data_IF_098596489621
#
_entry.id   IF_098596489621
#
_cell.length_a   1.000
_cell.length_b   1.000
_cell.length_c   1.000
_cell.angle_alpha   90.00
_cell.angle_beta   90.00
_cell.angle_gamma   90.00
#
_symmetry.space_group_name_H-M   'P 1'
#
loop_
_entity.id
_entity.type
_entity.pdbx_description
1 polymer ?
#
# COMPACT_ATOMS: atom_id res chain seq x y z
N UNK A 1 7.31 7.46 -15.37
CA UNK A 1 7.90 6.48 -15.43
C UNK A 1 8.43 6.25 -16.60
N UNK A 2 9.40 7.43 -17.58
CA UNK A 2 10.63 6.95 -18.30
C UNK A 2 11.12 5.56 -18.11
N UNK A 3 11.25 4.68 -19.06
CA UNK A 3 12.22 3.30 -19.20
C UNK A 3 12.91 3.08 -17.45
N UNK A 4 11.95 2.57 -16.34
CA UNK A 4 12.39 1.98 -15.35
C UNK A 4 13.86 1.72 -15.14
N UNK A 5 14.98 2.25 -16.09
CA UNK A 5 16.47 1.56 -15.94
C UNK A 5 16.94 1.32 -14.35
N UNK A 6 16.67 0.01 -13.91
CA UNK A 6 16.87 -1.20 -13.66
C UNK A 6 18.41 -0.83 -13.30
N UNK A 7 19.56 0.21 -12.90
CA UNK A 7 20.69 -0.33 -12.69
C UNK A 7 21.27 -0.43 -11.45
N UNK A 8 21.03 -1.57 -10.62
CA UNK A 8 22.05 -2.09 -9.36
C UNK A 8 23.44 -0.75 -8.86
N UNK A 9 23.95 -0.75 -10.05
CA UNK A 9 24.86 0.06 -9.52
C UNK A 9 24.74 1.37 -9.48
N UNK A 10 24.14 1.54 -9.67
CA UNK A 10 23.58 3.09 -9.48
C UNK A 10 22.35 3.57 -7.87
N UNK A 11 22.33 2.53 -7.51
CA UNK A 11 20.99 2.54 -6.19
C UNK A 11 21.73 3.30 -5.00
N UNK A 12 23.20 3.41 -4.70
CA UNK A 12 23.41 3.99 -3.72
C UNK A 12 23.51 5.51 -4.01
N UNK A 13 23.91 5.63 -5.16
CA UNK A 13 23.94 6.85 -5.90
C UNK A 13 22.71 7.22 -5.59
N UNK A 14 21.57 7.29 -5.99
CA UNK A 14 20.51 7.66 -6.03
C UNK A 14 19.90 7.64 -4.68
N UNK A 15 20.24 6.56 -3.74
CA UNK A 15 19.99 6.74 -2.68
C UNK A 15 20.35 7.98 -1.78
N UNK A 16 21.77 8.28 -1.96
CA UNK A 16 22.11 9.60 -1.63
C UNK A 16 21.46 10.73 -2.11
N UNK A 17 21.77 11.04 -3.04
CA UNK A 17 20.60 12.06 -4.11
C UNK A 17 19.40 12.38 -3.22
N UNK A 18 18.62 11.18 -2.86
CA UNK A 18 17.20 11.46 -2.21
C UNK A 18 16.98 11.60 -0.68
N UNK A 19 18.46 11.32 -0.10
CA UNK A 19 18.84 11.45 1.44
C UNK A 19 19.51 12.77 1.24
N UNK A 20 19.85 13.57 0.48
CA UNK A 20 20.40 14.94 0.33
C UNK A 20 18.74 15.86 0.11
N UNK A 21 18.21 15.84 -0.73
CA UNK A 21 17.19 16.36 -1.31
C UNK A 21 16.17 16.53 -0.45
N UNK A 22 15.85 15.06 0.41
CA UNK A 22 15.16 15.59 1.52
C UNK A 22 15.47 16.50 2.67
N UNK A 23 16.89 15.78 3.23
CA UNK A 23 17.40 17.27 3.94
C UNK A 23 17.51 18.47 3.87
N UNK A 24 17.64 18.64 3.18
CA UNK A 24 17.43 20.32 2.15
C UNK A 24 16.01 20.99 2.10
N UNK A 25 14.99 19.87 1.48
CA UNK A 25 13.72 19.86 1.70
C UNK A 25 13.55 20.37 3.67
N UNK A 26 14.05 19.81 4.33
CA UNK A 26 13.13 20.11 5.62
C UNK A 26 14.07 21.28 6.38
N UNK A 27 15.30 21.53 5.87
CA UNK A 27 16.27 22.38 6.56
C UNK A 27 15.40 23.50 7.09
N UNK A 28 14.78 24.00 7.24
CA UNK A 28 13.92 25.22 7.68
C UNK A 28 13.33 24.74 9.18
N UNK A 29 13.22 22.88 9.35
CA UNK A 29 13.04 22.81 10.66
C UNK A 29 13.79 22.18 11.13
N UNK A 30 13.87 22.01 13.01
CA UNK A 30 14.67 21.86 13.84
C UNK A 30 13.87 20.05 13.61
N UNK A 31 14.75 18.99 12.83
CA UNK A 31 14.65 17.93 12.81
C UNK A 31 16.14 16.93 13.40
N UNK A 32 15.91 15.52 13.68
CA UNK A 32 17.10 15.00 14.31
C UNK A 32 18.07 14.17 12.94
N UNK A 33 19.12 13.55 13.02
CA UNK A 33 19.30 12.73 12.21
C UNK A 33 18.23 11.80 11.04
N UNK A 34 18.24 12.34 10.11
CA UNK A 34 17.41 11.23 9.12
C UNK A 34 17.71 9.89 9.28
N UNK A 35 17.00 9.05 9.42
CA UNK A 35 17.03 7.52 9.24
C UNK A 35 16.67 7.26 7.89
N UNK A 36 17.80 6.66 7.20
CA UNK A 36 17.25 5.94 5.97
C UNK A 36 17.11 4.59 5.68
N UNK A 37 16.06 4.42 5.17
CA UNK A 37 15.62 2.45 5.00
C UNK A 37 15.76 2.04 3.58
N UNK A 38 16.80 1.48 3.35
CA UNK A 38 16.85 0.94 1.96
C UNK A 38 15.73 0.10 1.08
N UNK A 39 15.41 -0.34 -0.10
CA UNK A 39 15.04 -0.86 -0.69
C UNK A 39 15.88 -2.13 -1.34
N UNK A 40 15.60 -3.32 -1.03
CA UNK A 40 16.18 -4.08 -2.26
C UNK A 40 16.63 -3.60 -3.64
N UNK A 41 17.69 -3.64 -4.61
CA UNK A 41 18.10 -3.41 -5.60
C UNK A 41 17.09 -3.76 -6.86
N UNK A 42 16.68 -5.09 -6.59
CA UNK A 42 15.88 -5.48 -7.66
C UNK A 42 14.82 -6.06 -7.28
N UNK A 43 13.82 -6.70 -7.51
CA UNK A 43 12.65 -7.72 -7.65
C UNK A 43 11.31 -7.26 -6.08
N UNK A 44 12.07 -5.59 -6.07
CA UNK A 44 11.23 -5.19 -4.71
C UNK A 44 9.93 -4.78 -4.76
N UNK A 45 9.69 -4.70 -6.00
CA UNK A 45 8.21 -4.16 -6.53
C UNK A 45 6.73 -5.37 -6.29
N UNK A 46 5.93 -5.46 -5.07
CA UNK A 46 5.02 -6.64 -5.52
C UNK A 46 3.58 -6.29 -6.53
N UNK A 47 3.69 -5.24 -7.04
CA UNK A 47 2.61 -4.84 -8.33
C UNK A 47 2.77 -4.63 -9.43
N UNK A 48 2.56 -5.06 -10.39
CA UNK A 48 2.93 -4.64 -11.78
C UNK A 48 1.67 -4.49 -12.53
N UNK A 49 1.36 -4.03 -13.30
CA UNK A 49 0.34 -3.33 -14.44
C UNK A 49 0.77 -3.27 -16.16
N UNK A 50 0.71 -4.22 -17.25
CA UNK A 50 1.18 -3.97 -18.41
C UNK A 50 0.10 -4.02 -18.99
N UNK A 51 0.36 -3.67 -20.46
CA UNK A 51 -0.73 -3.37 -21.62
C UNK A 51 -0.20 -4.42 -22.26
N UNK A 52 -1.19 -5.19 -22.88
CA UNK A 52 -0.99 -6.68 -23.97
C UNK A 52 -0.88 -5.89 -25.35
N UNK A 53 -0.25 -6.24 -25.87
CA UNK A 53 0.02 -6.10 -27.67
C UNK A 53 0.12 -7.08 -28.19
N UNK A 54 -0.73 -7.28 -29.35
CA UNK A 54 -0.81 -8.18 -30.45
C UNK A 54 -0.44 -8.24 -31.44
N UNK A 55 0.17 -8.83 -32.43
CA UNK A 55 0.99 -8.93 -33.60
C UNK A 55 0.77 -10.20 -33.90
N UNK A 56 -0.42 -10.42 -35.24
CA UNK A 56 -0.31 -11.43 -35.91
C UNK A 56 -0.66 -12.23 -34.43
N UNK A 57 -0.29 -13.69 -34.75
CA UNK A 57 -0.67 -14.96 -33.90
C UNK A 57 0.80 -14.64 -32.11
N UNK A 58 1.29 -13.56 -32.44
CA UNK A 58 2.38 -13.16 -30.92
C UNK A 58 1.67 -12.26 -30.38
N UNK A 59 1.42 -12.46 -29.16
CA UNK A 59 1.11 -11.60 -27.88
C UNK A 59 2.05 -11.37 -26.90
N UNK A 60 2.52 -10.18 -26.27
CA UNK A 60 3.04 -9.89 -25.63
C UNK A 60 3.01 -8.62 -24.61
N UNK A 61 3.78 -8.42 -23.29
CA UNK A 61 3.62 -7.10 -22.68
C UNK A 61 4.30 -5.96 -23.24
N UNK A 62 3.51 -4.74 -23.20
CA UNK A 62 4.35 -3.71 -23.24
C UNK A 62 3.83 -2.19 -22.19
N UNK A 63 4.77 -1.99 -22.19
CA UNK A 63 4.84 -0.20 -21.31
C UNK A 63 5.10 0.91 -22.10
N UNK A 64 4.79 2.27 -21.65
CA UNK A 64 5.41 3.37 -22.16
C UNK A 64 6.03 4.05 -21.84
N UNK A 65 7.07 4.61 -22.42
CA UNK A 65 7.81 5.74 -22.30
C UNK A 65 7.22 7.15 -21.27
N UNK A 66 7.09 7.71 -20.02
CA UNK A 66 6.41 8.88 -20.05
C UNK A 66 6.51 9.98 -20.77
N UNK A 67 7.95 10.30 -21.06
CA UNK A 67 8.47 11.35 -21.79
C UNK A 67 7.98 11.34 -23.51
N UNK A 68 8.25 10.18 -24.02
CA UNK A 68 8.30 10.04 -25.39
C UNK A 68 6.73 9.61 -25.70
N UNK A 69 6.12 9.08 -24.81
CA UNK A 69 4.56 8.32 -25.12
C UNK A 69 4.87 6.95 -25.63
N UNK A 70 6.73 6.62 -26.39
CA UNK A 70 6.54 5.73 -27.53
C UNK A 70 6.55 3.96 -26.16
N UNK A 71 5.70 3.08 -27.01
CA UNK A 71 5.65 1.86 -26.67
C UNK A 71 7.02 0.94 -26.41
N UNK A 72 7.30 -0.07 -25.62
CA UNK A 72 8.29 -0.66 -25.35
C UNK A 72 7.93 -2.40 -24.98
N UNK A 73 8.62 -3.11 -25.39
CA UNK A 73 8.26 -4.45 -25.24
C UNK A 73 8.85 -5.05 -23.73
N UNK A 74 8.39 -5.58 -23.26
CA UNK A 74 8.72 -5.97 -21.45
C UNK A 74 8.89 -7.79 -21.56
N UNK A 75 9.74 -8.00 -21.91
CA UNK A 75 9.61 -9.80 -21.54
C UNK A 75 10.40 -9.97 -20.61
N UNK A 76 10.72 -9.27 -19.12
CA UNK A 76 10.88 -9.07 -17.96
C UNK A 76 11.26 -7.36 -17.69
N UNK A 77 11.30 -8.05 -16.49
CA UNK A 77 10.72 -6.40 -15.59
C UNK A 77 10.87 -6.59 -13.88
N UNK A 78 12.33 -5.87 -14.18
CA UNK A 78 13.57 -6.34 -13.35
C UNK A 78 13.25 -5.28 -11.43
N UNK A 79 12.57 -4.41 -11.68
CA UNK A 79 11.31 -3.81 -10.86
C UNK A 79 10.74 -4.92 -10.12
N UNK A 80 9.90 -5.65 -10.44
CA UNK A 80 8.70 -6.07 -10.01
C UNK A 80 8.95 -7.63 -9.63
N UNK A 81 8.65 -8.05 -8.50
CA UNK A 81 9.02 -9.86 -7.86
C UNK A 81 9.50 -10.70 -8.88
N UNK A 82 10.29 -11.76 -8.36
CA UNK A 82 10.42 -12.74 -8.80
C UNK A 82 9.43 -13.36 -9.42
N UNK A 83 8.65 -13.52 -8.38
CA UNK A 83 6.93 -14.30 -8.96
C UNK A 83 6.02 -13.64 -10.07
N UNK A 84 6.20 -12.46 -10.12
CA UNK A 84 6.02 -11.96 -11.40
C UNK A 84 6.62 -12.43 -12.48
N UNK A 85 7.94 -12.02 -12.31
CA UNK A 85 9.06 -12.15 -13.65
C UNK A 85 8.70 -13.45 -14.06
N UNK A 86 8.55 -14.68 -13.37
CA UNK A 86 8.62 -16.02 -13.80
C UNK A 86 7.70 -16.30 -14.32
N UNK A 87 6.26 -15.74 -13.64
CA UNK A 87 5.03 -16.04 -14.13
C UNK A 87 4.67 -14.93 -15.61
N UNK A 88 4.92 -13.55 -16.13
CA UNK A 88 4.97 -13.47 -17.24
C UNK A 88 4.89 -14.10 -18.63
N UNK A 89 6.58 -15.23 -18.79
CA UNK A 89 6.52 -15.49 -20.06
C UNK A 89 5.77 -16.63 -20.11
N UNK A 90 5.41 -17.58 -18.69
CA UNK A 90 4.87 -18.67 -18.75
C UNK A 90 3.11 -18.44 -19.18
N UNK A 91 2.50 -17.35 -18.68
CA UNK A 91 1.17 -16.92 -18.76
C UNK A 91 0.92 -16.37 -19.99
N UNK A 92 1.77 -15.63 -20.56
CA UNK A 92 1.96 -15.58 -22.07
C UNK A 92 1.93 -16.46 -23.07
N UNK A 93 2.12 -17.54 -22.96
CA UNK A 93 2.91 -18.86 -23.50
C UNK A 93 1.80 -19.56 -23.48
N UNK A 94 0.75 -19.87 -22.39
CA UNK A 94 0.06 -20.41 -22.40
C UNK A 94 -1.56 -20.26 -22.71
N UNK A 95 -1.39 -18.53 -22.97
CA UNK A 95 -2.82 -18.14 -23.19
C UNK A 95 -2.53 -17.62 -24.74
N UNK A 96 -1.53 -18.16 -25.58
CA UNK A 96 -1.36 -17.60 -27.10
C UNK A 96 -2.43 -18.04 -28.34
N UNK A 97 -2.09 -19.18 -27.93
CA UNK A 97 -3.01 -19.87 -28.60
C UNK A 97 -4.35 -20.42 -28.51
N UNK A 98 -4.48 -19.45 -27.21
CA UNK A 98 -6.09 -20.32 -27.10
C UNK A 98 -7.16 -18.74 -27.03
N UNK A 99 -7.95 -18.93 -28.46
CA UNK A 99 -8.66 -17.54 -28.75
C UNK A 99 -9.37 -17.32 -27.17
N UNK A 100 -10.12 -17.67 -26.54
CA UNK A 100 -10.63 -17.29 -25.62
C UNK A 100 -9.81 -16.30 -24.12
N UNK A 101 -8.46 -17.04 -23.92
CA UNK A 101 -8.04 -16.18 -23.10
C UNK A 101 -7.39 -15.05 -23.92
N UNK A 102 -6.98 -14.91 -25.23
CA UNK A 102 -5.97 -14.14 -25.97
C UNK A 102 -7.48 -13.13 -26.65
N UNK A 103 -8.57 -13.21 -27.05
CA UNK A 103 -9.38 -12.50 -27.86
C UNK A 103 -9.67 -11.06 -26.78
N UNK A 104 -9.08 -10.07 -27.66
CA UNK A 104 -9.67 -8.58 -26.88
C UNK A 104 -8.83 -8.25 -25.54
N UNK A 105 -7.38 -9.33 -25.27
CA UNK A 105 -6.47 -8.65 -23.53
C UNK A 105 -6.13 -7.31 -24.00
N UNK A 106 -6.34 -6.67 -23.07
CA UNK A 106 -5.47 -5.56 -23.46
C UNK A 106 -4.48 -4.90 -22.43
N UNK A 107 -4.86 -5.91 -21.11
CA UNK A 107 -3.92 -5.15 -19.69
C UNK A 107 -3.90 -6.20 -19.35
N UNK A 108 -2.92 -6.44 -18.29
CA UNK A 108 -2.77 -7.70 -17.23
C UNK A 108 -2.19 -7.37 -16.06
N UNK A 109 -2.95 -7.36 -14.74
CA UNK A 109 -2.58 -6.40 -13.76
C UNK A 109 -2.34 -7.64 -12.69
N UNK A 110 -0.59 -7.66 -11.91
CA UNK A 110 -0.42 -8.97 -11.52
C UNK A 110 -0.24 -8.32 -9.68
N UNK A 111 -0.44 -8.92 -9.01
CA UNK A 111 -0.65 -8.58 -7.75
C UNK A 111 0.04 -9.68 -6.71
N UNK A 112 1.26 -9.86 -6.31
CA UNK A 112 2.14 -10.79 -5.80
C UNK A 112 2.10 -10.42 -4.17
N UNK A 113 3.03 -10.99 -3.44
CA UNK A 113 3.01 -11.08 -1.83
C UNK A 113 4.56 -11.67 -1.55
N UNK A 114 5.14 -10.94 -0.52
CA UNK A 114 6.24 -12.06 0.01
C UNK A 114 6.25 -13.31 0.72
N UNK A 115 4.29 -13.58 0.81
CA UNK A 115 3.74 -15.02 0.85
C UNK A 115 4.27 -16.18 -0.27
N UNK A 116 4.81 -15.98 -1.53
CA UNK A 116 4.34 -16.35 -2.66
C UNK A 116 3.04 -16.81 -3.22
N UNK A 117 2.15 -15.90 -2.49
CA UNK A 117 0.48 -15.79 -3.71
C UNK A 117 0.94 -14.92 -4.30
N UNK A 118 -0.21 -15.10 -5.40
CA UNK A 118 -0.07 -14.38 -6.39
C UNK A 118 -1.38 -14.09 -7.41
N UNK A 119 -2.26 -12.97 -7.59
CA UNK A 119 -3.25 -12.83 -8.35
C UNK A 119 -3.04 -12.26 -9.43
N UNK A 120 -3.85 -12.51 -10.46
CA UNK A 120 -3.81 -12.30 -11.84
C UNK A 120 -5.22 -11.25 -12.47
N UNK A 121 -5.07 -10.46 -12.92
CA UNK A 121 -5.96 -9.71 -13.71
C UNK A 121 -5.84 -9.27 -14.94
N UNK A 122 -6.61 -10.03 -15.72
CA UNK A 122 -7.07 -10.66 -17.36
C UNK A 122 -7.77 -9.04 -17.82
N UNK A 123 -7.57 -8.51 -18.52
CA UNK A 123 -8.88 -7.18 -18.66
C UNK A 123 -8.59 -7.06 -20.22
N UNK A 124 -10.42 -6.98 -20.38
CA UNK A 124 -10.36 -7.16 -22.08
C UNK A 124 -11.70 -6.25 -22.46
N UNK A 125 -11.64 -5.86 -23.66
CA UNK A 125 -12.36 -4.87 -24.45
C UNK A 125 -13.86 -5.87 -25.06
N UNK A 126 -14.23 -6.88 -24.42
CA UNK A 126 -15.32 -7.87 -24.73
C UNK A 126 -15.68 -8.49 -23.48
N UNK A 127 -17.02 -9.03 -23.58
CA UNK A 127 -17.72 -9.66 -22.42
C UNK A 127 -17.19 -10.82 -22.23
N UNK A 128 -17.05 -11.62 -21.14
CA UNK A 128 -16.77 -12.96 -21.40
C UNK A 128 -17.68 -13.80 -20.21
N UNK A 129 -17.82 -15.18 -20.92
CA UNK A 129 -18.80 -16.62 -21.05
C UNK A 129 -18.38 -17.34 -20.63
N UNK A 130 -18.75 -18.55 -20.44
CA UNK A 130 -18.72 -19.76 -20.08
C UNK A 130 -17.49 -20.53 -20.22
N UNK A 131 -16.88 -20.45 -21.77
CA UNK A 131 -16.11 -20.89 -22.87
C UNK A 131 -14.62 -19.91 -21.67
N UNK A 132 -14.49 -18.90 -21.91
CA UNK A 132 -13.22 -17.88 -20.75
C UNK A 132 -13.45 -18.34 -19.32
N UNK A 133 -14.27 -18.70 -18.91
CA UNK A 133 -14.39 -19.55 -17.30
C UNK A 133 -13.48 -20.99 -17.06
N UNK A 134 -13.87 -21.83 -18.32
CA UNK A 134 -13.54 -22.73 -18.46
C UNK A 134 -12.08 -22.85 -18.46
N UNK A 135 -11.58 -22.07 -19.85
CA UNK A 135 -10.38 -21.98 -20.36
C UNK A 135 -9.65 -21.39 -19.16
N UNK A 136 -9.61 -20.04 -18.77
CA UNK A 136 -9.31 -19.75 -17.56
C UNK A 136 -9.03 -20.57 -16.32
N UNK A 137 -9.82 -21.06 -15.68
CA UNK A 137 -9.61 -22.31 -15.02
C UNK A 137 -8.60 -23.36 -14.79
N UNK A 138 -9.03 -23.79 -16.59
CA UNK A 138 -7.27 -25.27 -17.24
C UNK A 138 -6.13 -23.91 -17.16
N UNK A 139 -6.40 -22.71 -17.16
CA UNK A 139 -5.19 -22.59 -17.31
C UNK A 139 -4.17 -21.78 -15.91
N UNK A 140 -5.55 -21.87 -14.62
CA UNK A 140 -4.54 -21.42 -13.66
C UNK A 140 -4.34 -23.42 -12.83
N UNK A 141 -5.60 -24.04 -13.13
CA UNK A 141 -4.36 -25.34 -13.43
C UNK A 141 -3.09 -25.45 -13.89
N UNK A 142 -3.20 -25.53 -14.94
CA UNK A 142 -1.77 -25.22 -14.78
C UNK A 142 -0.70 -24.72 -14.90
N UNK A 143 -0.69 -23.51 -14.58
CA UNK A 143 0.08 -22.46 -13.58
C UNK A 143 0.39 -23.40 -12.54
N UNK A 144 -0.55 -23.68 -11.35
CA UNK A 144 -0.16 -24.46 -9.99
C UNK A 144 -0.08 -25.50 -10.47
N UNK A 145 0.14 -26.37 -11.68
CA UNK A 145 0.54 -27.68 -11.02
C UNK A 145 2.49 -27.21 -12.02
N UNK A 146 2.60 -26.09 -12.14
CA UNK A 146 4.04 -25.41 -12.54
C UNK A 146 4.60 -25.23 -10.91
N UNK A 147 3.86 -24.87 -9.94
CA UNK A 147 4.43 -24.42 -8.35
C UNK A 147 4.33 -22.92 -8.24
N UNK A 148 3.00 -22.75 -9.05
CA UNK A 148 2.15 -21.45 -8.51
C UNK A 148 1.11 -21.49 -7.44
N UNK A 149 0.90 -20.15 -6.79
CA UNK A 149 -0.08 -20.02 -5.88
C UNK A 149 -0.74 -19.27 -6.86
N UNK A 150 -1.37 -18.94 -7.62
CA UNK A 150 -2.32 -18.45 -8.68
C UNK A 150 -3.74 -18.54 -8.16
N UNK A 151 -4.01 -16.80 -8.43
CA UNK A 151 -5.92 -17.34 -8.59
C UNK A 151 -5.55 -15.49 -9.93
N UNK A 152 -7.04 -16.10 -10.56
CA UNK A 152 -7.82 -15.19 -11.80
C UNK A 152 -8.55 -14.33 -11.56
N UNK A 153 -8.63 -13.64 -12.28
CA UNK A 153 -9.79 -12.43 -12.30
C UNK A 153 -9.84 -12.16 -13.66
N UNK A 154 -11.42 -12.42 -14.35
CA UNK A 154 -11.43 -11.75 -15.47
C UNK A 154 -12.59 -10.39 -15.25
N UNK A 155 -11.75 -9.48 -16.34
CA UNK A 155 -12.40 -8.18 -16.30
C UNK A 155 -12.94 -7.92 -17.37
N UNK A 156 -13.90 -7.08 -17.38
CA UNK A 156 -14.35 -6.50 -18.66
C UNK A 156 -15.45 -5.57 -18.04
N UNK A 157 -15.79 -4.49 -19.50
CA UNK A 157 -16.83 -3.32 -19.10
C UNK A 157 -18.15 -3.63 -18.48
N UNK A 158 -18.19 -2.94 -16.45
CA UNK A 158 -19.09 -3.19 -15.58
C UNK A 158 -19.02 -5.47 -15.27
N UNK A 159 -17.92 -5.63 -15.65
CA UNK A 159 -17.86 -6.83 -15.14
C UNK A 159 -17.00 -7.46 -14.79
N UNK A 160 -16.81 -8.47 -13.46
CA UNK A 160 -15.69 -8.93 -12.92
C UNK A 160 -16.10 -10.18 -12.57
N UNK A 161 -15.18 -11.72 -13.07
CA UNK A 161 -15.25 -12.83 -12.81
C UNK A 161 -14.09 -13.45 -11.80
N UNK A 162 -14.69 -13.11 -11.09
CA UNK A 162 -13.69 -14.23 -9.70
C UNK A 162 -13.45 -15.71 -9.44
N UNK A 163 -12.50 -16.16 -9.82
CA UNK A 163 -12.66 -17.88 -10.04
C UNK A 163 -12.60 -18.31 -8.80
N UNK A 164 -11.72 -18.03 -7.80
CA UNK A 164 -12.05 -18.83 -6.42
C UNK A 164 -12.16 -17.06 -5.58
N UNK A 165 -11.04 -16.48 -5.42
CA UNK A 165 -11.05 -15.17 -4.64
C UNK A 165 -10.44 -14.08 -4.96
N UNK A 166 -10.58 -12.64 -4.53
CA UNK A 166 -9.91 -11.85 -5.68
C UNK A 166 -9.07 -10.77 -4.78
N UNK A 167 -8.24 -11.44 -3.78
CA UNK A 167 -6.97 -11.06 -2.97
C UNK A 167 -6.54 -12.30 -2.58
N UNK A 168 -5.18 -11.69 -2.46
CA UNK A 168 -3.97 -12.33 -1.92
C UNK A 168 -3.67 -12.71 -0.58
N UNK A 169 -2.96 -13.37 -0.01
CA UNK A 169 -2.69 -13.18 1.47
C UNK A 169 -1.01 -12.86 1.53
N UNK A 170 -0.34 -11.98 2.17
CA UNK A 170 0.80 -11.37 2.20
C UNK A 170 1.19 -11.78 3.97
N UNK A 171 2.23 -11.91 3.66
CA UNK A 171 3.04 -12.01 5.81
C UNK A 171 3.74 -10.80 5.51
N UNK A 172 3.85 -10.34 6.04
CA UNK A 172 5.18 -9.55 6.35
C UNK A 172 6.07 -9.81 7.85
N UNK A 173 7.16 -10.01 8.13
CA UNK A 173 7.98 -10.15 9.31
C UNK A 173 8.30 -8.44 10.27
N UNK A 174 7.82 -8.43 11.44
CA UNK A 174 7.73 -7.07 11.75
C UNK A 174 8.86 -7.75 13.44
N UNK A 175 10.26 -7.15 13.65
CA UNK A 175 10.85 -7.35 14.57
C UNK A 175 10.43 -9.07 15.23
N UNK A 176 10.43 -10.03 14.21
CA UNK A 176 10.41 -11.17 14.25
C UNK A 176 9.10 -11.77 14.92
N UNK A 177 8.23 -11.25 14.84
CA UNK A 177 6.91 -11.54 14.60
C UNK A 177 6.24 -11.48 13.50
N UNK A 178 5.65 -12.46 12.63
CA UNK A 178 4.85 -12.50 11.50
C UNK A 178 3.23 -11.97 11.47
N UNK A 179 3.05 -11.18 10.48
CA UNK A 179 1.60 -10.71 10.64
C UNK A 179 1.24 -10.89 9.31
N UNK A 180 -0.40 -11.18 9.16
CA UNK A 180 -1.20 -11.93 8.03
C UNK A 180 -1.93 -10.67 7.58
N UNK A 181 -1.64 -10.28 6.59
CA UNK A 181 -2.58 -9.27 5.62
C UNK A 181 -3.51 -9.60 4.40
N UNK A 182 -4.94 -9.94 4.38
CA UNK A 182 -5.08 -9.88 2.81
C UNK A 182 -5.42 -8.50 2.51
N UNK A 183 -4.85 -8.98 1.29
CA UNK A 183 -4.74 -7.46 -0.02
C UNK A 183 -5.90 -7.76 -1.30
N UNK A 184 -6.08 -6.84 -0.80
CA UNK A 184 -7.94 -7.15 -1.90
C UNK A 184 -7.65 -6.41 -3.08
N UNK A 185 -7.95 -7.21 -4.15
CA UNK A 185 -7.49 -6.69 -5.94
C UNK A 185 -7.87 -5.07 -6.19
N UNK A 186 -7.50 -4.34 -6.63
CA UNK A 186 -7.77 -3.08 -6.82
C UNK A 186 -7.55 -2.13 -5.35
N UNK A 187 -7.54 -2.24 -4.44
CA UNK A 187 -7.45 -1.70 -2.64
C UNK A 187 -5.88 -1.53 -2.91
N UNK A 188 -5.54 -0.34 -2.30
CA UNK A 188 -4.28 -0.26 -1.96
C UNK A 188 -3.60 -0.72 -1.14
N UNK A 189 -2.30 -1.02 -1.38
CA UNK A 189 -1.09 -1.80 -0.56
C UNK A 189 0.24 -1.23 -0.63
N UNK A 190 0.88 -1.30 0.21
CA UNK A 190 2.50 -0.61 -0.46
C UNK A 190 3.17 -1.87 -1.11
N UNK A 191 3.63 -1.48 -2.60
CA UNK A 191 3.91 -1.92 -3.08
C UNK A 191 5.37 -2.49 -2.95
N UNK A 192 5.96 -1.99 -2.26
CA UNK A 192 7.38 -2.61 -1.67
C UNK A 192 7.19 -3.48 -0.38
N UNK A 193 7.22 -4.95 -0.11
CA UNK A 193 6.85 -5.81 0.91
C UNK A 193 7.99 -5.67 1.89
N UNK A 194 9.10 -5.58 1.66
CA UNK A 194 10.48 -5.15 2.14
C UNK A 194 11.02 -4.24 3.07
N UNK A 195 10.07 -2.72 1.80
CA UNK A 195 9.95 -1.94 2.92
C UNK A 195 8.92 -1.32 3.38
N UNK A 196 7.62 -2.31 3.30
CA UNK A 196 6.51 -1.98 3.99
C UNK A 196 7.43 -2.47 5.89
N UNK A 197 7.92 -3.84 5.33
CA UNK A 197 7.95 -4.56 6.99
C UNK A 197 9.08 -3.48 7.62
N UNK A 198 9.73 -2.42 6.61
CA UNK A 198 10.84 -1.45 7.66
C UNK A 198 9.83 -0.58 8.21
N UNK A 199 8.71 0.20 7.49
CA UNK A 199 8.08 0.91 8.04
C UNK A 199 7.18 0.60 9.22
N UNK A 200 6.83 -0.40 9.27
CA UNK A 200 5.78 -1.49 10.34
C UNK A 200 6.98 -1.55 11.65
N UNK A 201 8.40 -1.84 11.44
CA UNK A 201 9.42 -1.73 12.61
C UNK A 201 9.60 -0.18 12.73
N UNK A 202 9.95 0.67 12.19
CA UNK A 202 9.98 2.15 12.39
C UNK A 202 9.13 2.69 13.10
N UNK A 203 7.54 2.13 12.76
CA UNK A 203 6.42 3.00 13.74
C UNK A 203 6.18 2.12 14.85
N UNK A 204 6.52 0.86 15.07
CA UNK A 204 6.69 0.22 16.32
C UNK A 204 8.00 0.69 17.32
N UNK A 205 8.73 1.08 16.98
CA UNK A 205 9.82 1.60 17.73
C UNK A 205 9.66 2.86 18.16
N UNK A 206 9.05 4.03 17.04
CA UNK A 206 8.44 5.17 17.55
C UNK A 206 7.79 5.48 18.42
N UNK A 207 7.03 4.10 18.71
CA UNK A 207 5.56 4.48 19.51
C UNK A 207 5.74 3.34 20.85
N UNK A 208 7.39 2.91 21.42
CA UNK A 208 7.32 2.16 22.47
C UNK A 208 6.96 2.52 23.94
N UNK A 209 7.20 4.06 23.45
CA UNK A 209 6.77 4.92 25.22
C UNK A 209 5.41 5.41 24.93
N UNK A 210 4.50 5.06 24.11
CA UNK A 210 3.63 5.69 24.10
C UNK A 210 2.05 5.17 25.37
N UNK A 211 1.34 6.17 25.80
CA UNK A 211 0.44 5.84 26.51
C UNK A 211 -0.94 5.96 26.25
N UNK A 212 -1.36 5.21 26.40
CA UNK A 212 -3.11 5.16 26.36
C UNK A 212 -3.47 4.42 24.96
N UNK A 213 -4.59 5.22 24.27
CA UNK A 213 -4.73 4.75 23.25
C UNK A 213 -4.07 5.16 22.20
N UNK A 214 -4.26 4.33 20.69
CA UNK A 214 -3.95 5.25 19.22
C UNK A 214 -5.16 5.45 18.62
N UNK A 215 -5.18 6.58 17.87
CA UNK A 215 -6.19 6.62 16.57
C UNK A 215 -5.15 6.73 15.22
N UNK A 216 -5.61 5.74 14.61
CA UNK A 216 -5.51 5.82 13.22
C UNK A 216 -6.08 6.79 12.15
N UNK A 217 -5.90 7.39 11.36
CA UNK A 217 -6.67 7.59 9.71
C UNK A 217 -6.41 7.40 8.91
N UNK A 218 -7.60 6.96 8.01
CA UNK A 218 -6.96 6.35 6.55
C UNK A 218 -6.32 4.84 6.69
N UNK A 219 -6.56 4.16 7.68
CA UNK A 219 -6.14 2.38 8.09
C UNK A 219 -6.01 1.41 6.90
N UNK A 220 -6.63 1.58 5.79
CA UNK A 220 -6.68 0.40 4.53
C UNK A 220 -7.13 -0.45 5.08
N UNK A 221 -6.24 -1.61 5.09
CA UNK A 221 -6.37 -3.40 5.38
C UNK A 221 -5.97 -3.20 6.82
N UNK A 222 -6.09 -2.16 7.72
CA UNK A 222 -5.45 -2.36 8.79
C UNK A 222 -3.36 -2.41 9.46
N UNK A 223 -2.60 -1.96 8.37
CA UNK A 223 -1.52 -2.25 7.82
C UNK A 223 -0.77 -1.45 8.77
N UNK A 224 -0.52 -0.79 10.01
CA UNK A 224 0.24 -0.34 10.87
C UNK A 224 -0.43 -0.46 12.07
N UNK A 225 -1.91 -0.16 12.10
CA UNK A 225 -3.16 -0.32 13.19
C UNK A 225 -2.46 -1.69 14.14
N UNK A 226 -2.08 -2.78 13.11
CA UNK A 226 -1.82 -4.45 13.48
C UNK A 226 -1.03 -4.12 14.06
N UNK A 227 0.30 -3.93 13.27
CA UNK A 227 1.67 -3.66 14.11
C UNK A 227 1.70 -3.35 15.40
N UNK A 228 1.18 -1.66 15.36
CA UNK A 228 0.93 -1.05 16.31
C UNK A 228 0.10 -1.22 17.70
N UNK A 229 -0.50 -2.35 17.27
CA UNK A 229 -1.86 -2.76 18.59
C UNK A 229 -0.83 -3.47 19.74
N UNK A 230 0.57 -3.65 19.39
CA UNK A 230 1.36 -4.17 20.99
C UNK A 230 2.11 -3.29 21.25
N UNK A 231 1.81 -1.72 21.08
CA UNK A 231 2.18 -0.32 22.06
C UNK A 231 1.49 0.20 22.53
N UNK A 232 -0.26 -0.20 22.57
CA UNK A 232 -1.61 0.65 22.76
C UNK A 232 -2.48 -0.13 23.53
N UNK A 233 -3.06 0.59 24.46
CA UNK A 233 -4.13 -0.21 25.48
C UNK A 233 -5.22 -0.75 24.28
N UNK A 234 -5.69 0.47 23.59
CA UNK A 234 -6.46 -0.27 22.30
C UNK A 234 -6.29 1.18 20.73
N UNK A 235 -6.61 0.34 20.24
CA UNK A 235 -6.27 0.99 18.85
C UNK A 235 -7.52 1.55 18.14
N UNK A 236 -8.06 2.76 17.86
CA UNK A 236 -9.13 2.69 17.23
C UNK A 236 -8.88 3.40 15.61
N UNK A 237 -9.24 2.54 14.61
CA UNK A 237 -8.70 3.27 13.15
C UNK A 237 -9.74 3.38 12.56
N UNK A 238 -9.83 4.31 11.67
CA UNK A 238 -10.99 4.51 10.51
C UNK A 238 -10.32 4.89 9.02
N UNK A 239 -11.65 3.89 8.59
CA UNK A 239 -11.53 3.59 6.73
C UNK A 239 -12.67 3.92 6.27
N UNK A 240 -12.95 4.42 5.26
CA UNK A 240 -14.19 4.89 4.16
C UNK A 240 -14.53 3.60 3.06
N UNK A 241 -13.21 2.86 2.41
CA UNK A 241 -13.50 2.03 1.60
C UNK A 241 -13.59 0.78 2.46
N UNK A 242 -15.13 -0.08 1.95
CA UNK A 242 -15.89 -1.25 2.19
C UNK A 242 -14.88 -2.41 1.49
N UNK A 243 -14.41 -2.52 1.18
CA UNK A 243 -13.19 -3.71 0.98
C UNK A 243 -11.91 -3.67 1.84
N UNK A 244 -11.32 -2.13 1.64
CA UNK A 244 -10.57 -2.17 2.89
C UNK A 244 -11.10 -2.64 4.39
N UNK A 245 -11.92 -1.77 4.68
CA UNK A 245 -13.02 -2.62 6.19
C UNK A 245 -12.84 -3.95 6.15
N UNK A 246 -13.74 -4.75 5.30
CA UNK A 246 -13.54 -6.05 5.26
C UNK A 246 -12.35 -6.81 5.73
N UNK A 247 -11.26 -6.39 4.44
CA UNK A 247 -9.62 -7.09 4.85
C UNK A 247 -9.48 -6.61 6.17
N UNK A 248 -9.43 -5.41 6.72
CA UNK A 248 -8.83 -5.21 8.31
C UNK A 248 -9.56 -5.77 9.04
N UNK A 249 -10.84 -6.19 9.01
CA UNK A 249 -11.58 -6.96 9.71
C UNK A 249 -11.21 -8.65 9.52
N UNK A 250 -10.37 -8.96 8.41
CA UNK A 250 -10.33 -9.83 8.38
C UNK A 250 -8.79 -10.23 8.77
N UNK A 251 -7.69 -9.32 8.87
CA UNK A 251 -6.44 -9.00 9.30
C UNK A 251 -6.88 -8.90 11.14
N UNK A 252 -7.24 -8.55 11.37
CA UNK A 252 -7.37 -8.49 13.30
C UNK A 252 -7.98 -9.85 13.43
N UNK A 253 -8.58 -10.66 12.48
CA UNK A 253 -8.59 -12.28 13.33
C UNK A 253 -7.82 -12.99 13.21
N UNK A 254 -7.21 -13.01 11.66
CA UNK A 254 -6.61 -13.47 11.54
C UNK A 254 -4.85 -13.39 12.32
N UNK A 255 -4.68 -12.24 12.61
CA UNK A 255 -3.64 -12.35 13.52
C UNK A 255 -3.69 -12.27 15.27
N UNK A 256 -5.23 -12.62 15.31
CA UNK A 256 -5.60 -13.07 16.84
C UNK A 256 -5.75 -11.87 17.52
N UNK A 257 -5.60 -10.17 17.01
CA UNK A 257 -5.64 -8.90 17.97
C UNK A 257 -6.90 -8.76 18.59
N UNK A 258 -7.25 -8.62 19.79
CA UNK A 258 -8.33 -8.19 20.23
C UNK A 258 -8.47 -6.56 20.52
N UNK A 259 -7.27 -5.86 20.77
CA UNK A 259 -7.50 -4.89 20.90
C UNK A 259 -7.81 -3.41 19.65
N UNK A 260 -7.94 -4.01 19.21
CA UNK A 260 -8.11 -3.15 17.30
C UNK A 260 -9.34 -3.01 16.94
N UNK A 261 -10.00 -1.57 16.64
CA UNK A 261 -11.33 -1.90 16.33
C UNK A 261 -11.37 -0.72 14.96
N UNK A 262 -12.04 -1.06 14.41
CA UNK A 262 -12.21 -0.29 12.75
C UNK A 262 -13.59 0.51 12.40
N UNK A 263 -13.71 1.61 12.23
CA UNK A 263 -15.51 2.58 12.03
C UNK A 263 -14.53 2.52 10.62
N UNK A 264 -15.95 2.32 9.82
CA UNK A 264 -16.43 2.91 8.47
C UNK A 264 -16.51 4.20 8.28
N UNK A 265 -15.60 5.14 8.41
CA UNK A 265 -15.28 6.63 8.81
C UNK A 265 -14.27 7.58 8.04
N UNK A 266 -14.86 8.56 7.43
CA UNK A 266 -13.62 9.50 6.67
C UNK A 266 -13.40 10.40 7.91
N UNK A 267 -11.73 10.63 8.27
CA UNK A 267 -11.68 11.75 8.82
C UNK A 267 -11.77 13.14 9.08
N UNK A 268 -12.84 13.54 8.23
CA UNK A 268 -13.80 14.66 8.01
C UNK A 268 -15.23 14.27 8.78
N UNK A 269 -16.21 13.36 8.71
CA UNK A 269 -16.75 13.03 9.25
C UNK A 269 -16.28 12.78 11.32
N UNK A 270 -15.02 11.85 11.19
CA UNK A 270 -14.61 11.72 12.43
C UNK A 270 -14.43 12.98 13.50
N UNK A 271 -13.41 14.19 12.87
CA UNK A 271 -13.26 15.36 13.26
C UNK A 271 -15.20 15.81 13.45
N UNK A 272 -15.75 15.59 13.04
CA UNK A 272 -16.82 16.47 13.77
C UNK A 272 -17.79 15.90 14.17
N UNK A 273 -17.23 13.99 14.48
CA UNK A 273 -17.52 13.34 15.87
C UNK A 273 -17.37 13.73 17.40
N UNK A 274 -15.88 14.02 16.73
CA UNK A 274 -15.00 14.42 17.96
C UNK A 274 -15.56 15.52 18.84
N UNK A 275 -15.65 16.20 17.89
CA UNK A 275 -15.87 17.74 18.53
C UNK A 275 -17.21 18.26 19.19
N UNK A 276 -18.00 16.96 18.73
CA UNK A 276 -19.15 16.57 19.38
C UNK A 276 -20.37 17.72 18.56
N UNK A 277 -20.22 18.03 17.34
CA UNK A 277 -20.69 19.14 16.62
C UNK A 277 -22.16 18.13 15.80
N UNK A 278 -22.26 16.34 15.77
CA UNK A 278 -23.10 15.35 14.68
C UNK A 278 -23.13 14.44 15.79
N UNK A 279 -23.61 14.01 15.98
CA UNK A 279 -24.00 12.46 16.37
C UNK A 279 -24.15 11.38 15.47
N UNK A 280 -23.24 10.73 15.14
CA UNK A 280 -23.09 9.18 14.06
C UNK A 280 -23.74 8.01 14.23
N UNK A 281 -24.84 7.39 13.47
CA UNK A 281 -25.71 6.05 13.75
C UNK A 281 -24.66 4.86 14.14
N UNK A 282 -23.78 4.95 12.71
CA UNK A 282 -22.38 4.13 12.79
C UNK A 282 -21.89 3.95 13.97
N UNK A 283 -21.21 5.26 14.80
CA UNK A 283 -20.48 4.81 16.22
C UNK A 283 -21.32 4.20 17.03
N UNK A 284 -23.26 4.38 17.57
CA UNK A 284 -23.61 3.65 18.23
C UNK A 284 -24.10 2.01 17.57
N UNK A 285 -24.12 1.71 16.22
CA UNK A 285 -23.65 0.80 15.32
C UNK A 285 -22.89 -0.39 16.21
N UNK A 286 -21.74 0.17 16.48
CA UNK A 286 -20.54 -0.30 16.78
C UNK A 286 -20.03 -0.50 18.07
N UNK A 287 -20.68 0.07 18.84
CA UNK A 287 -21.10 0.18 20.40
C UNK A 287 -19.45 0.86 20.53
N UNK A 288 -19.03 2.26 20.13
CA UNK A 288 -18.32 3.19 20.45
C UNK A 288 -18.27 4.07 20.72
N UNK A 289 -18.12 4.56 22.20
CA UNK A 289 -18.10 5.41 22.91
C UNK A 289 -16.72 6.42 22.73
N UNK A 290 -16.42 7.01 21.79
CA UNK A 290 -15.34 8.07 21.57
C UNK A 290 -14.80 8.59 22.92
N UNK A 291 -15.85 9.02 23.98
CA UNK A 291 -15.22 9.23 24.76
C UNK A 291 -14.58 8.82 25.96
N UNK A 292 -14.98 7.11 25.93
CA UNK A 292 -14.39 6.51 26.57
C UNK A 292 -12.70 5.91 26.44
N UNK A 293 -12.41 6.76 24.81
CA UNK A 293 -10.96 6.46 24.12
C UNK A 293 -10.03 7.29 25.02
N UNK A 294 -9.00 7.38 25.52
CA UNK A 294 -7.65 7.94 26.10
C UNK A 294 -6.76 8.10 24.50
N UNK A 295 -7.29 8.37 23.65
CA UNK A 295 -5.94 8.61 22.37
C UNK A 295 -4.99 10.20 22.77
N UNK A 296 -4.22 9.50 23.44
CA UNK A 296 -2.81 10.82 23.34
C UNK A 296 -2.09 10.54 21.63
N UNK A 297 -2.09 9.47 21.20
CA UNK A 297 -1.38 9.32 20.01
C UNK A 297 -2.03 9.28 18.84
N UNK A 298 -2.09 10.29 17.87
CA UNK A 298 -2.44 9.71 16.33
C UNK A 298 -1.31 9.21 15.53
N UNK A 299 -2.38 8.23 14.38
CA UNK A 299 -1.12 7.90 13.26
C UNK A 299 -2.22 8.47 12.43
N UNK A 300 -1.40 9.19 10.96
CA UNK A 300 -1.79 8.94 10.00
C UNK A 300 -0.98 8.83 8.81
N UNK A 301 -1.28 8.18 7.75
CA UNK A 301 -1.45 7.48 6.33
C UNK A 301 -1.77 8.41 4.97
N UNK A 302 -2.49 9.92 4.86
CA UNK A 302 -3.00 10.37 4.03
C UNK A 302 -2.66 10.39 2.84
N UNK A 303 -3.52 10.49 1.61
CA UNK A 303 -2.89 9.92 0.29
C UNK A 303 -2.36 11.39 -0.05
N UNK A 304 -1.50 11.15 -1.33
CA UNK A 304 -0.77 12.40 -1.78
C UNK A 304 -0.91 13.73 -1.50
N UNK A 305 -2.30 14.39 -1.57
CA UNK A 305 -2.47 15.27 -1.49
C UNK A 305 -2.14 15.58 0.12
N UNK A 306 -2.26 14.48 0.83
CA UNK A 306 -1.40 15.43 2.49
C UNK A 306 -2.81 15.53 3.37
N UNK A 307 -2.85 16.06 4.41
CA UNK A 307 -3.98 16.76 4.86
C UNK A 307 -4.69 17.78 4.67
N UNK A 308 -5.63 18.21 4.92
CA UNK A 308 -6.52 18.94 4.47
C UNK A 308 -6.06 20.45 6.08
N UNK A 309 -6.28 21.39 6.16
CA UNK A 309 -6.70 22.67 7.43
C UNK A 309 -6.60 21.76 8.55
N UNK A 310 -7.95 21.63 8.01
CA UNK A 310 -9.26 21.35 9.40
C UNK A 310 -8.85 20.06 9.80
N UNK A 311 -7.83 18.84 8.98
CA UNK A 311 -7.49 18.01 9.58
C UNK A 311 -6.23 18.32 10.62
N UNK A 312 -5.01 18.36 10.06
CA UNK A 312 -3.89 19.29 10.56
C UNK A 312 -4.58 20.16 11.89
N UNK A 313 -5.44 21.09 11.88
CA UNK A 313 -5.38 21.29 13.53
C UNK A 313 -5.97 20.41 14.52
N UNK A 314 -7.27 19.48 13.95
CA UNK A 314 -7.62 18.48 14.48
C UNK A 314 -6.76 17.39 14.98
N UNK A 315 -5.32 17.31 14.62
CA UNK A 315 -3.92 15.98 15.08
C UNK A 315 -3.18 16.93 16.00
N UNK A 316 -3.13 18.25 15.43
CA UNK A 316 -2.37 19.16 16.57
C UNK A 316 -3.19 19.10 18.21
N UNK A 317 -4.48 18.81 18.37
CA UNK A 317 -4.92 18.07 19.60
C UNK A 317 -4.59 16.65 20.54
N UNK A 318 -3.76 15.96 19.49
CA UNK A 318 -3.00 14.93 20.19
C UNK A 318 -1.61 15.13 20.55
N UNK A 319 -1.32 14.81 21.86
CA UNK A 319 0.02 14.78 22.18
C UNK A 319 1.20 14.01 21.33
N UNK A 320 1.07 13.12 20.74
CA UNK A 320 2.16 12.28 19.73
C UNK A 320 1.12 11.92 18.39
N UNK A 321 1.84 12.58 17.39
CA UNK A 321 1.76 12.88 15.62
C UNK A 321 2.49 11.65 15.09
N UNK A 322 1.94 10.62 14.76
CA UNK A 322 2.88 9.84 13.70
C UNK A 322 2.37 10.21 12.21
N UNK A 323 3.23 10.83 11.20
CA UNK A 323 2.98 10.92 9.76
C UNK A 323 3.67 10.57 8.76
N UNK A 324 3.11 9.44 8.16
CA UNK A 324 3.74 8.52 7.11
C UNK A 324 3.42 9.08 5.87
N UNK A 325 4.55 9.79 4.83
CA UNK A 325 3.72 10.45 3.16
C UNK A 325 4.74 9.58 2.19
N UNK A 326 3.65 9.79 1.29
CA UNK A 326 4.20 9.58 -0.29
C UNK A 326 4.79 10.37 -1.22
N UNK A 327 4.59 11.46 -0.34
CA UNK A 327 4.80 13.36 -0.91
C UNK A 327 4.89 13.88 0.29
N UNK A 328 7.00 14.31 0.37
CA UNK A 328 7.52 14.96 1.05
C UNK A 328 6.89 16.26 0.87
N UNK A 329 6.39 17.10 -0.14
CA UNK A 329 6.09 18.44 -0.62
C UNK A 329 4.72 18.79 0.27
N UNK A 330 3.92 17.68 0.30
CA UNK A 330 2.60 18.46 0.85
C UNK A 330 2.90 18.00 2.13
N UNK A 331 3.97 16.77 3.04
CA UNK A 331 4.45 16.31 4.34
C UNK A 331 4.68 18.08 4.52
N UNK A 332 6.05 18.48 4.04
CA UNK A 332 6.27 20.03 4.36
C UNK A 332 5.39 20.99 4.41
N UNK A 333 4.33 21.01 4.03
CA UNK A 333 3.06 22.48 3.90
C UNK A 333 2.25 22.20 5.03
N UNK A 334 2.10 20.26 5.44
CA UNK A 334 1.30 20.39 6.67
C UNK A 334 2.25 20.29 8.48
N UNK A 335 3.23 20.35 7.86
CA UNK A 335 4.50 20.59 9.01
C UNK A 335 4.67 22.36 9.16
N UNK A 336 4.41 23.03 8.24
CA UNK A 336 3.96 24.89 8.79
C UNK A 336 3.09 24.88 9.30
N UNK A 337 2.54 23.92 9.66
CA UNK A 337 0.93 23.90 10.79
C UNK A 337 1.44 23.09 12.15
N UNK A 338 1.77 22.13 11.93
CA UNK A 338 1.81 21.10 13.03
C UNK A 338 3.56 21.67 13.65
N UNK A 339 4.15 22.11 13.05
CA UNK A 339 5.24 22.52 13.67
C UNK A 339 4.95 23.63 14.49
N UNK A 340 3.86 24.58 14.81
CA UNK A 340 3.67 25.19 15.38
C UNK A 340 2.94 24.86 17.41
N UNK A 341 2.81 23.65 16.94
CA UNK A 341 2.58 23.02 18.64
C UNK A 341 3.26 22.12 18.84
N UNK A 342 4.40 20.87 18.10
CA UNK A 342 4.80 20.10 18.31
C UNK A 342 6.28 20.02 17.55
N UNK A 343 7.48 19.26 18.20
CA UNK A 343 8.80 18.61 17.63
C UNK A 343 8.81 17.96 16.87
N UNK A 344 9.76 18.14 15.84
CA UNK A 344 10.04 16.61 15.01
C UNK A 344 11.18 15.90 16.14
N UNK A 345 10.84 15.17 16.47
CA UNK A 345 11.73 13.85 17.20
C UNK A 345 12.01 12.86 16.41
N UNK A 346 11.49 12.15 15.69
CA UNK A 346 12.17 11.17 14.83
C UNK A 346 11.71 11.77 12.91
N UNK A 347 12.57 11.68 12.04
CA UNK A 347 12.82 11.87 10.49
C UNK A 347 13.00 10.42 10.00
N UNK A 348 12.57 9.99 9.13
CA UNK A 348 13.02 8.99 8.20
C UNK A 348 12.43 9.04 6.94
N UNK A 349 13.68 8.19 5.76
CA UNK A 349 13.13 8.38 4.75
C UNK A 349 13.12 6.48 4.55
N UNK A 350 12.35 6.35 3.52
CA UNK A 350 11.66 4.84 3.20
C UNK A 350 11.84 4.85 1.72
N UNK A 351 12.76 4.40 1.24
CA UNK A 351 13.06 4.18 -0.36
C UNK A 351 12.13 2.67 -1.02
N UNK A 352 10.90 3.39 -0.76
CA UNK A 352 9.49 2.40 -1.24
C UNK A 352 10.03 2.33 -3.12
N UNK A 353 9.99 3.52 -3.40
CA UNK A 353 10.46 3.41 -5.04
C UNK A 353 11.64 4.03 -5.50
N UNK A 354 12.81 3.02 -5.42
CA UNK A 354 14.12 2.72 -6.14
C UNK A 354 14.15 3.26 -7.92
N UNK A 355 14.87 4.13 -8.25
CA UNK A 355 14.22 4.51 -9.46
C UNK A 355 13.61 5.63 -10.34
N UNK A 356 13.14 5.99 -8.92
CA UNK A 356 12.56 7.12 -9.74
C UNK A 356 12.59 8.44 -8.51
N UNK A 357 11.86 9.86 -8.85
CA UNK A 357 12.12 10.72 -8.22
C UNK A 357 11.18 10.54 -6.59
N UNK A 358 10.29 9.79 -6.43
CA UNK A 358 9.44 9.33 -5.81
C UNK A 358 10.34 8.76 -4.04
N UNK A 359 9.84 10.01 -3.06
CA UNK A 359 10.21 9.55 -1.90
C UNK A 359 9.03 9.45 -0.80
N UNK A 360 9.17 8.42 -0.01
CA UNK A 360 8.40 8.46 1.41
C UNK A 360 9.15 8.73 2.35
N UNK A 361 7.91 9.69 3.22
CA UNK A 361 8.72 10.02 4.18
C UNK A 361 8.46 10.04 5.55
N UNK A 362 8.61 9.53 6.89
CA UNK A 362 8.16 9.54 8.14
C UNK A 362 8.34 10.74 8.83
N UNK A 363 7.41 10.99 9.51
CA UNK A 363 7.98 11.99 10.58
C UNK A 363 7.15 11.34 12.30
N UNK A 364 7.72 11.47 13.14
CA UNK A 364 7.26 11.69 14.05
C UNK A 364 7.10 13.05 15.36
N UNK A 365 5.97 13.60 15.48
CA UNK A 365 5.85 14.93 15.98
C UNK A 365 6.11 14.67 17.90
N UNK A 366 6.37 15.42 18.32
CA UNK A 366 5.78 15.51 20.08
C UNK A 366 5.34 16.82 20.26
N UNK A 367 4.46 16.72 21.38
CA UNK A 367 4.00 18.23 21.89
C UNK A 367 5.06 19.11 22.59
N UNK A 368 5.17 20.08 22.19
CA UNK A 368 6.61 20.99 22.37
C UNK A 368 5.66 21.14 24.14
N UNK A 369 6.82 21.39 25.04
CA UNK A 369 7.03 21.52 26.40
C UNK A 369 6.29 22.70 26.89
#
# INVERSE_FOLDING_TARGET
MANLDVNPQRYQEQLAEKTERLTEMFSQYDVPELEVYESPEQHYRMRAEFRVWHEGDDMYYVMFNQETKEKYRVDQFPAASRLINDLMPLLTDAMKDNHSLRHKLFQVDFLSTLSGEILVSLLYHRQLGEQWIQDAKALKQQLNDEGFNLNLIGRARKMKIVLDRDYVIEKLDVNGDSYIYQQVENSFTQPNGKVAEKMLEWAVDCTQDSKGDLLELYCGNGNFSLALAQNFERVLATELAKPSVESAQYNIAANKIDNVQIIRMSAEDFTVAMEGKREFRRLQQANIDLKSYNCNTIFVDPPRSGMDVDTCKMVQGYERIMYISCNPETLKENLDILSETHDITRFALFDQFPYTHHMEAGVFLERKA
#
